data_IF_753409814391
#
_entry.id   IF_753409814391
#
_cell.length_a   1.000
_cell.length_b   1.000
_cell.length_c   1.000
_cell.angle_alpha   90.00
_cell.angle_beta   90.00
_cell.angle_gamma   90.00
#
_symmetry.space_group_name_H-M   'P 1'
#
loop_
_entity.id
_entity.type
_entity.pdbx_description
1 polymer ?
#
# COMPACT_ATOMS: atom_id res chain seq x y z
N UNK A 1 3.84 23.60 1.74
CA UNK A 1 2.29 24.18 1.89
C UNK A 1 0.87 23.03 2.18
N UNK A 2 0.27 23.91 3.54
CA UNK A 2 -0.38 22.84 4.15
C UNK A 2 -2.14 23.09 3.00
N UNK A 3 -2.78 22.09 3.41
CA UNK A 3 -3.63 21.40 3.02
C UNK A 3 -5.23 22.74 2.95
N UNK A 4 -4.96 23.17 4.49
CA UNK A 4 -6.15 23.99 4.78
C UNK A 4 -5.99 25.54 3.63
N UNK A 5 -4.58 26.26 3.68
CA UNK A 5 -3.86 27.25 3.04
C UNK A 5 -4.17 26.71 1.08
N UNK A 6 -3.85 25.17 0.91
CA UNK A 6 -4.36 24.95 -0.56
C UNK A 6 -6.30 25.07 -1.13
N UNK A 7 -6.35 24.83 0.24
CA UNK A 7 -8.13 24.57 0.12
C UNK A 7 -8.75 26.35 0.13
N UNK A 8 -8.37 27.13 1.02
CA UNK A 8 -9.04 28.67 1.03
C UNK A 8 -8.46 29.12 -0.25
N UNK A 9 -6.99 28.68 -1.17
CA UNK A 9 -6.79 29.79 -2.61
C UNK A 9 -7.43 28.95 -3.79
N UNK A 10 -7.96 27.84 -3.64
CA UNK A 10 -8.71 27.13 -4.67
C UNK A 10 -10.07 27.96 -4.61
N UNK A 11 -10.50 27.20 -2.89
CA UNK A 11 -11.90 28.01 -3.09
C UNK A 11 -12.46 29.58 -2.95
N UNK A 12 -11.30 30.12 -3.72
CA UNK A 12 -11.29 31.61 -4.06
C UNK A 12 -12.12 31.61 -5.72
N UNK A 13 -11.61 30.92 -5.77
CA UNK A 13 -12.34 30.84 -7.81
C UNK A 13 -13.52 30.39 -7.74
N UNK A 14 -14.09 31.07 -8.52
CA UNK A 14 -15.79 30.97 -8.64
C UNK A 14 -15.49 29.73 -9.15
N UNK A 15 -16.67 29.03 -8.80
CA UNK A 15 -16.97 27.46 -9.64
C UNK A 15 -16.00 26.16 -8.95
N UNK A 16 -15.12 26.66 -8.60
CA UNK A 16 -14.37 25.65 -7.22
C UNK A 16 -15.24 25.17 -6.56
N UNK A 17 -15.45 24.26 -5.97
CA UNK A 17 -16.11 24.09 -4.23
C UNK A 17 -14.98 22.94 -3.79
N UNK A 18 -16.00 22.35 -2.53
CA UNK A 18 -14.47 21.57 -1.70
C UNK A 18 -14.14 19.95 -2.71
N UNK A 19 -15.23 19.33 -3.47
CA UNK A 19 -15.61 18.46 -3.82
C UNK A 19 -14.31 18.78 -5.12
N UNK A 20 -14.38 19.42 -6.09
CA UNK A 20 -13.42 20.03 -6.92
C UNK A 20 -11.55 20.26 -6.35
N UNK A 21 -11.52 20.67 -5.15
CA UNK A 21 -10.50 21.07 -4.21
C UNK A 21 -9.88 19.72 -4.01
N UNK A 22 -10.89 18.68 -3.28
CA UNK A 22 -10.54 17.52 -3.15
C UNK A 22 -10.31 16.28 -3.99
N UNK A 23 -10.68 16.59 -5.13
CA UNK A 23 -9.97 15.75 -6.70
C UNK A 23 -8.99 16.37 -7.33
N UNK A 24 -8.90 17.48 -7.12
CA UNK A 24 -7.44 18.50 -7.72
C UNK A 24 -6.25 18.07 -6.79
N UNK A 25 -6.50 17.93 -5.08
CA UNK A 25 -5.12 17.30 -4.61
C UNK A 25 -5.23 15.68 -4.78
N UNK A 26 -5.91 14.70 -5.03
CA UNK A 26 -5.96 13.40 -5.32
C UNK A 26 -5.18 13.14 -6.29
N UNK A 27 -5.78 13.56 -7.70
CA UNK A 27 -5.45 13.33 -8.81
C UNK A 27 -3.98 14.28 -9.74
N UNK A 28 -3.78 15.43 -9.24
CA UNK A 28 -2.79 17.20 -10.33
C UNK A 28 -1.59 16.56 -9.00
N UNK A 29 -2.33 16.38 -6.76
CA UNK A 29 -1.32 16.58 -6.26
C UNK A 29 -0.26 15.40 -5.93
N UNK A 30 -1.23 13.75 -6.25
CA UNK A 30 -0.81 12.92 -6.25
C UNK A 30 -1.13 12.77 -4.49
N UNK A 31 -1.54 13.58 -3.95
CA UNK A 31 -1.49 13.45 -2.10
C UNK A 31 -3.44 12.36 -1.73
N UNK A 32 -3.22 11.02 -1.51
CA UNK A 32 -4.44 10.23 -1.46
C UNK A 32 -4.97 10.11 -0.21
N UNK A 33 -4.66 10.85 1.06
CA UNK A 33 -4.56 10.93 1.81
C UNK A 33 -6.07 12.03 2.78
N UNK A 34 -6.40 12.41 1.25
CA UNK A 34 -8.00 13.37 1.22
C UNK A 34 -8.81 12.25 1.11
N UNK A 35 -10.03 12.31 2.03
CA UNK A 35 -10.99 11.38 1.60
C UNK A 35 -12.75 12.52 1.53
N UNK A 36 -12.66 12.17 0.08
CA UNK A 36 -13.36 13.22 -0.54
C UNK A 36 -15.31 12.62 -0.36
N UNK A 37 -15.68 13.45 1.11
CA UNK A 37 -16.95 13.35 1.70
C UNK A 37 -18.34 13.61 1.16
N UNK A 38 -17.87 14.74 0.10
CA UNK A 38 -18.82 15.57 -0.59
C UNK A 38 -19.19 14.20 -2.13
N UNK A 39 -18.06 13.44 -2.03
CA UNK A 39 -18.47 12.71 -3.63
C UNK A 39 -19.67 11.48 -2.72
N UNK A 40 -20.18 11.20 -3.84
CA UNK A 40 -21.68 10.68 -4.00
C UNK A 40 -21.07 8.91 -4.43
N UNK A 41 -20.21 8.75 -5.36
CA UNK A 41 -19.51 7.43 -5.39
C UNK A 41 -19.18 6.78 -4.18
N UNK A 42 -18.05 7.70 -3.80
CA UNK A 42 -17.14 7.67 -2.72
C UNK A 42 -18.05 7.23 -1.19
N UNK A 43 -18.94 8.13 -1.18
CA UNK A 43 -20.18 7.51 -0.18
C UNK A 43 -21.28 6.54 -0.18
N UNK A 44 -21.24 5.88 -2.01
CA UNK A 44 -22.24 4.66 -2.11
C UNK A 44 -20.91 3.65 -1.80
N UNK A 45 -19.74 3.92 -2.31
CA UNK A 45 -18.62 3.00 -2.06
C UNK A 45 -18.51 2.69 -0.59
N UNK A 46 -18.51 3.12 0.52
CA UNK A 46 -18.42 3.65 1.86
C UNK A 46 -19.77 2.91 2.01
N UNK A 47 -20.98 3.20 1.74
CA UNK A 47 -22.44 2.74 2.45
C UNK A 47 -21.91 0.61 2.26
N UNK A 48 -21.32 0.07 0.99
CA UNK A 48 -21.27 -1.05 0.19
C UNK A 48 -20.31 -1.58 1.48
N UNK A 49 -19.06 -1.12 1.29
CA UNK A 49 -18.06 -1.61 2.63
C UNK A 49 -18.37 -1.71 3.53
N UNK A 50 -19.41 -0.91 4.24
CA UNK A 50 -19.66 -1.08 5.61
C UNK A 50 -21.02 -1.78 5.95
N UNK A 51 -21.65 -2.10 5.05
CA UNK A 51 -23.27 -2.83 4.62
C UNK A 51 -24.32 -1.50 4.91
N UNK A 52 -24.16 -0.57 4.98
CA UNK A 52 -25.17 0.13 5.55
C UNK A 52 -26.47 0.66 4.83
N UNK A 53 -27.76 0.71 5.29
CA UNK A 53 -28.82 0.84 5.12
C UNK A 53 -29.32 2.15 4.19
N UNK A 54 -28.84 3.14 4.62
CA UNK A 54 -29.22 4.42 3.81
C UNK A 54 -27.31 4.85 3.63
N UNK A 55 -27.63 5.57 2.79
CA UNK A 55 -26.41 6.44 2.18
C UNK A 55 -25.92 7.61 3.00
N UNK A 56 -24.74 6.94 3.58
CA UNK A 56 -24.20 8.35 5.04
C UNK A 56 -24.25 9.87 4.34
N UNK A 57 -24.17 10.32 5.30
CA UNK A 57 -24.11 11.72 5.06
C UNK A 57 -22.56 12.01 5.41
N UNK A 58 -22.45 13.30 4.81
CA UNK A 58 -20.80 13.39 4.95
C UNK A 58 -19.76 13.57 6.41
N UNK A 59 -20.76 13.92 7.42
CA UNK A 59 -20.12 13.96 8.60
C UNK A 59 -20.19 12.84 8.99
N UNK A 60 -21.54 11.42 8.87
CA UNK A 60 -21.15 10.07 9.30
C UNK A 60 -19.90 9.48 8.75
N UNK A 61 -19.92 10.10 7.20
CA UNK A 61 -18.77 9.16 6.34
C UNK A 61 -17.43 9.77 7.25
N UNK A 62 -17.02 10.83 7.41
CA UNK A 62 -15.91 11.79 8.36
C UNK A 62 -15.89 10.99 9.67
N UNK A 63 -17.17 10.80 10.31
CA UNK A 63 -16.90 9.79 11.68
C UNK A 63 -16.91 8.37 11.78
N UNK A 64 -17.11 7.80 10.32
CA UNK A 64 -16.50 6.15 10.18
C UNK A 64 -15.11 6.28 10.04
N UNK A 65 -14.49 6.77 9.09
CA UNK A 65 -13.00 6.59 8.92
C UNK A 65 -12.28 7.98 9.71
N UNK A 66 -12.22 8.54 10.75
CA UNK A 66 -12.09 9.06 11.94
C UNK A 66 -11.89 7.66 13.10
N UNK A 67 -12.54 6.74 12.99
CA UNK A 67 -12.65 5.97 14.10
C UNK A 67 -11.17 4.56 13.56
N UNK A 68 -11.03 4.79 12.28
CA UNK A 68 -9.95 4.22 12.06
C UNK A 68 -8.35 4.08 12.05
N UNK A 69 -8.49 4.90 13.30
CA UNK A 69 -7.14 4.61 14.16
C UNK A 69 -6.33 3.29 13.49
N UNK A 70 -5.17 3.07 13.15
CA UNK A 70 -5.13 1.71 12.84
C UNK A 70 -4.53 1.36 13.94
N UNK A 71 -5.50 0.59 14.70
CA UNK A 71 -5.00 0.04 16.16
C UNK A 71 -3.87 -0.47 15.51
N UNK A 72 -2.58 0.05 15.93
CA UNK A 72 -1.51 -0.94 16.28
C UNK A 72 -1.46 -1.80 17.12
N UNK A 73 -2.69 -2.86 17.74
CA UNK A 73 -3.73 -3.75 18.44
C UNK A 73 -2.38 -4.60 18.36
N UNK A 74 -1.05 -4.38 19.04
CA UNK A 74 -0.23 -5.64 19.13
C UNK A 74 0.09 -6.85 18.07
N UNK A 75 0.65 -6.71 17.53
CA UNK A 75 1.42 -7.50 16.46
C UNK A 75 2.06 -8.15 17.78
N UNK A 76 2.17 -8.78 18.15
CA UNK A 76 2.81 -9.62 18.93
C UNK A 76 4.27 -9.70 18.49
N UNK A 77 4.68 -10.13 19.65
CA UNK A 77 6.65 -10.23 19.12
C UNK A 77 7.04 -11.13 18.25
N UNK A 78 6.24 -12.35 18.21
CA UNK A 78 6.36 -13.47 17.99
C UNK A 78 6.24 -13.17 15.91
N UNK A 79 5.18 -11.88 15.46
CA UNK A 79 4.87 -11.65 13.72
C UNK A 79 6.47 -10.99 13.35
N UNK A 80 6.70 -10.37 14.03
CA UNK A 80 8.24 -9.34 14.12
C UNK A 80 9.37 -10.49 13.34
N UNK A 81 9.57 -11.50 14.59
CA UNK A 81 10.60 -12.70 14.74
C UNK A 81 10.05 -13.01 13.29
N UNK A 82 9.08 -13.51 12.51
CA UNK A 82 9.00 -14.31 11.84
C UNK A 82 8.93 -14.02 10.42
N UNK A 83 9.08 -12.49 9.96
CA UNK A 83 9.55 -11.81 8.71
C UNK A 83 11.00 -11.66 8.73
N UNK A 84 11.83 -11.91 10.18
CA UNK A 84 13.73 -11.89 10.02
C UNK A 84 13.99 -13.27 9.70
N UNK A 85 13.27 -14.35 9.95
CA UNK A 85 13.25 -15.70 9.84
C UNK A 85 13.20 -16.30 8.26
N UNK A 86 12.12 -15.65 7.79
CA UNK A 86 11.53 -15.93 6.46
C UNK A 86 12.56 -15.13 5.19
N UNK A 87 13.29 -14.08 5.81
CA UNK A 87 14.10 -13.06 4.68
C UNK A 87 15.68 -13.56 4.85
N UNK A 88 15.78 -13.78 5.76
CA UNK A 88 17.30 -14.87 5.87
C UNK A 88 17.94 -16.35 5.87
N UNK A 89 16.78 -16.68 4.90
CA UNK A 89 16.69 -17.57 4.19
C UNK A 89 17.90 -18.51 3.00
N UNK A 90 19.42 -17.70 3.22
CA UNK A 90 20.63 -18.16 2.45
C UNK A 90 20.87 -19.17 2.89
N UNK A 91 19.82 -20.19 2.76
CA UNK A 91 20.34 -21.80 3.23
C UNK A 91 21.31 -22.38 1.58
N UNK A 92 22.38 -22.15 2.31
CA UNK A 92 23.38 -22.50 1.12
C UNK A 92 23.65 -24.02 0.76
N UNK A 93 22.28 -25.01 1.09
CA UNK A 93 22.11 -26.17 1.18
C UNK A 93 20.68 -26.34 0.03
N UNK A 94 20.37 -25.28 0.18
CA UNK A 94 19.14 -25.58 -0.85
C UNK A 94 19.49 -26.57 -2.49
N UNK A 95 18.83 -27.34 -2.81
CA UNK A 95 18.97 -28.34 -4.06
C UNK A 95 19.66 -27.86 -4.84
N UNK A 96 18.96 -26.60 -4.95
CA UNK A 96 19.54 -25.86 -6.28
C UNK A 96 21.26 -25.53 -6.22
N UNK A 97 21.64 -25.13 -5.46
CA UNK A 97 22.92 -24.48 -4.86
C UNK A 97 23.94 -26.16 -5.08
N UNK A 98 23.27 -27.03 -4.43
CA UNK A 98 24.25 -28.60 -4.37
C UNK A 98 23.91 -29.18 -5.76
N UNK A 99 22.62 -28.62 -6.49
CA UNK A 99 22.97 -28.58 -7.63
C UNK A 99 24.09 -28.29 -9.04
N UNK A 100 23.84 -26.76 -9.19
CA UNK A 100 24.89 -26.25 -9.48
C UNK A 100 26.08 -26.74 -9.28
N UNK A 101 26.47 -26.49 -8.07
CA UNK A 101 28.13 -27.02 -7.68
C UNK A 101 28.03 -28.52 -8.75
N UNK A 102 27.55 -29.28 -8.75
CA UNK A 102 27.92 -30.15 -9.24
C UNK A 102 28.26 -30.46 -10.34
N UNK A 103 27.11 -29.12 -11.04
CA UNK A 103 27.57 -29.07 -13.12
C UNK A 103 28.44 -28.55 -13.25
N UNK A 104 29.01 -27.51 -12.39
CA UNK A 104 30.70 -27.36 -12.46
C UNK A 104 31.32 -27.80 -12.31
N UNK A 105 31.77 -28.73 -11.55
CA UNK A 105 32.59 -29.71 -10.84
C UNK A 105 32.83 -30.94 -12.63
N UNK A 106 31.72 -31.03 -13.00
CA UNK A 106 31.72 -31.89 -13.93
C UNK A 106 32.25 -31.23 -15.36
N UNK A 107 31.31 -29.87 -15.33
CA UNK A 107 32.23 -28.88 -16.40
C UNK A 107 34.01 -29.21 -16.17
N UNK A 108 34.33 -28.83 -15.53
CA UNK A 108 35.85 -28.28 -15.29
C UNK A 108 36.42 -29.75 -15.46
N UNK A 109 35.89 -31.07 -15.12
CA UNK A 109 36.80 -32.58 -15.57
C UNK A 109 36.60 -32.75 -16.71
N UNK A 110 35.55 -32.44 -17.69
CA UNK A 110 35.49 -32.57 -19.14
C UNK A 110 36.36 -31.98 -19.98
N UNK A 111 36.32 -30.13 -18.98
CA UNK A 111 37.22 -29.66 -20.19
C UNK A 111 38.51 -30.13 -20.10
N UNK A 112 39.26 -30.32 -18.88
CA UNK A 112 40.42 -31.08 -18.56
C UNK A 112 40.84 -32.29 -19.02
N UNK A 113 39.79 -33.12 -19.16
CA UNK A 113 39.84 -34.69 -20.35
C UNK A 113 39.74 -34.11 -21.71
N UNK A 114 39.71 -33.03 -22.19
CA UNK A 114 39.75 -32.36 -23.34
C UNK A 114 41.02 -31.65 -24.25
N UNK A 115 41.98 -31.54 -22.66
CA UNK A 115 42.93 -30.99 -23.40
C UNK A 115 43.98 -31.46 -23.34
N UNK A 116 44.26 -33.12 -23.15
CA UNK A 116 45.16 -33.80 -23.23
C UNK A 116 44.63 -35.40 -24.15
#
# INVERSE_FOLDING_TARGET
MDDRSLFTMLSMVKGIGSWSVHMFVIFSLHRPDVLPVSDLGVRKGVQLLYSLEDLPRPSQTEQLFSIQEWDDKEEGKEVTQQWEDDWDDDDVNDDFSLQLRRELESSTEKNEAKST
#
